data_IF_385264040053
#
_entry.id   IF_385264040053
#
_cell.length_a   1.000
_cell.length_b   1.000
_cell.length_c   1.000
_cell.angle_alpha   90.00
_cell.angle_beta   90.00
_cell.angle_gamma   90.00
#
_symmetry.space_group_name_H-M   'P 1'
#
loop_
_entity.id
_entity.type
_entity.pdbx_description
1 polymer ?
#
# COMPACT_ATOMS: atom_id res chain seq x y z
N UNK A 1 33.81 -26.46 -56.79
CA UNK A 1 34.68 -27.02 -56.15
C UNK A 1 34.14 -27.63 -54.76
N UNK A 2 34.38 -28.76 -54.62
CA UNK A 2 33.96 -29.94 -53.67
C UNK A 2 33.73 -29.01 -52.01
N UNK A 3 33.02 -29.63 -51.15
CA UNK A 3 32.36 -30.61 -50.62
C UNK A 3 31.49 -30.77 -50.18
N UNK A 4 30.90 -32.18 -49.68
CA UNK A 4 29.95 -32.60 -49.13
C UNK A 4 30.36 -32.42 -47.24
N UNK A 5 29.02 -32.27 -46.62
CA UNK A 5 28.77 -32.73 -45.25
C UNK A 5 26.79 -32.58 -44.78
N UNK A 6 26.94 -34.11 -45.19
CA UNK A 6 26.84 -35.27 -43.70
C UNK A 6 27.05 -34.96 -42.79
N UNK A 7 25.62 -35.11 -41.78
CA UNK A 7 25.87 -34.96 -40.29
C UNK A 7 24.54 -34.13 -39.69
N UNK A 8 23.49 -35.17 -39.27
CA UNK A 8 23.28 -34.67 -37.68
C UNK A 8 21.37 -34.79 -37.86
N UNK A 9 20.87 -35.41 -38.53
CA UNK A 9 19.43 -35.73 -37.85
C UNK A 9 19.46 -36.84 -36.50
N UNK A 10 19.47 -35.91 -35.57
CA UNK A 10 19.04 -36.83 -34.15
C UNK A 10 19.00 -35.70 -33.15
N UNK A 11 19.09 -34.61 -33.29
CA UNK A 11 19.32 -33.52 -31.77
C UNK A 11 17.87 -33.48 -31.88
N UNK A 12 16.44 -33.72 -31.96
CA UNK A 12 15.31 -33.24 -31.69
C UNK A 12 14.47 -34.48 -30.94
N UNK A 13 15.31 -35.41 -31.16
CA UNK A 13 14.84 -36.22 -29.56
C UNK A 13 14.86 -36.07 -28.23
N UNK A 14 15.31 -35.08 -27.66
CA UNK A 14 15.66 -34.47 -26.42
C UNK A 14 14.69 -33.26 -25.97
N UNK A 15 14.56 -32.46 -26.88
CA UNK A 15 13.29 -31.52 -26.75
C UNK A 15 11.64 -31.82 -26.56
N UNK A 16 11.08 -32.91 -27.10
CA UNK A 16 10.37 -33.53 -26.75
C UNK A 16 9.79 -34.23 -25.67
N UNK A 17 11.07 -34.66 -24.59
CA UNK A 17 11.00 -35.39 -23.54
C UNK A 17 10.69 -34.57 -22.37
N UNK A 18 10.08 -33.35 -22.46
CA UNK A 18 10.19 -32.45 -21.24
C UNK A 18 8.53 -31.73 -20.97
N UNK A 19 7.96 -31.74 -21.99
CA UNK A 19 6.69 -31.12 -22.10
C UNK A 19 5.31 -32.36 -21.58
N UNK A 20 5.87 -33.97 -21.59
CA UNK A 20 4.69 -34.74 -21.08
C UNK A 20 4.92 -35.09 -19.47
N UNK A 21 5.36 -34.14 -19.18
CA UNK A 21 5.43 -34.39 -17.23
C UNK A 21 3.78 -33.28 -17.19
N UNK A 22 2.81 -33.77 -17.42
CA UNK A 22 1.85 -33.47 -17.12
C UNK A 22 1.30 -33.33 -15.67
N UNK A 23 1.27 -32.73 -14.80
CA UNK A 23 1.44 -32.44 -13.53
C UNK A 23 0.44 -33.22 -13.33
N UNK A 24 0.02 -34.07 -12.95
CA UNK A 24 -1.22 -35.17 -12.25
C UNK A 24 -1.32 -34.68 -10.20
N UNK A 25 -2.33 -33.27 -10.91
CA UNK A 25 -2.95 -32.75 -9.48
C UNK A 25 -3.80 -34.08 -8.88
N UNK A 26 -3.07 -34.35 -8.13
CA UNK A 26 -3.88 -35.88 -7.10
C UNK A 26 -5.36 -34.99 -6.56
N UNK A 27 -6.25 -35.56 -6.99
CA UNK A 27 -7.62 -35.03 -6.39
C UNK A 27 -7.22 -34.38 -5.08
N UNK A 28 -7.71 -33.34 -5.15
CA UNK A 28 -7.26 -33.44 -3.29
C UNK A 28 -8.42 -33.73 -2.64
N UNK A 29 -8.18 -34.83 -1.44
CA UNK A 29 -9.03 -35.93 -0.66
C UNK A 29 -10.01 -35.19 0.00
N UNK A 30 -11.28 -35.50 -0.39
CA UNK A 30 -12.28 -34.45 -0.15
C UNK A 30 -12.62 -33.97 1.71
N UNK A 31 -11.74 -35.24 2.50
CA UNK A 31 -11.79 -35.15 3.40
C UNK A 31 -11.05 -34.47 4.60
N UNK A 32 -9.75 -33.40 3.96
CA UNK A 32 -8.71 -32.22 3.78
C UNK A 32 -9.96 -31.21 3.64
N UNK A 33 -10.71 -31.32 2.51
CA UNK A 33 -11.22 -30.05 1.99
C UNK A 33 -12.55 -29.65 3.70
N UNK A 34 -13.05 -30.98 3.98
CA UNK A 34 -13.73 -30.75 4.52
C UNK A 34 -13.19 -30.55 5.94
N UNK A 35 -12.35 -30.83 6.59
CA UNK A 35 -11.61 -30.51 7.93
C UNK A 35 -11.16 -29.14 7.56
N UNK A 36 -10.60 -28.33 6.20
CA UNK A 36 -10.75 -26.97 6.26
C UNK A 36 -11.64 -26.01 6.24
N UNK A 37 -12.90 -26.56 5.81
CA UNK A 37 -14.37 -25.63 5.88
C UNK A 37 -15.12 -25.75 7.15
N UNK A 38 -14.80 -26.91 7.87
CA UNK A 38 -15.11 -27.15 9.09
C UNK A 38 -14.27 -26.23 10.34
N UNK A 39 -12.86 -26.01 10.05
CA UNK A 39 -12.36 -25.05 11.02
C UNK A 39 -12.73 -23.60 10.36
N UNK A 40 -12.80 -23.46 9.36
CA UNK A 40 -12.93 -22.06 8.92
C UNK A 40 -14.45 -21.69 8.85
N UNK A 41 -15.72 -22.37 9.61
CA UNK A 41 -16.73 -21.76 10.00
C UNK A 41 -16.76 -22.25 11.51
N UNK A 42 -15.56 -22.72 12.09
CA UNK A 42 -15.15 -22.59 13.77
C UNK A 42 -14.43 -21.16 13.43
N UNK A 43 -13.90 -20.63 12.83
CA UNK A 43 -13.61 -19.56 12.97
C UNK A 43 -14.24 -18.09 13.00
N UNK A 44 -15.21 -18.76 11.79
CA UNK A 44 -16.11 -17.54 12.03
C UNK A 44 -17.01 -17.23 12.94
N UNK A 45 -17.77 -18.43 13.60
CA UNK A 45 -18.58 -18.11 15.29
C UNK A 45 -17.57 -17.68 16.34
N UNK A 46 -16.29 -17.55 16.08
CA UNK A 46 -15.83 -17.42 17.97
C UNK A 46 -15.41 -16.04 17.86
N UNK A 47 -15.65 -15.46 17.32
CA UNK A 47 -16.20 -13.77 17.74
C UNK A 47 -16.39 -13.00 16.51
N UNK A 48 -17.28 -11.75 16.88
CA UNK A 48 -17.09 -10.93 15.80
C UNK A 48 -15.85 -10.33 16.12
N UNK A 49 -14.90 -10.36 15.02
CA UNK A 49 -13.68 -9.31 15.07
C UNK A 49 -13.68 -7.72 15.60
N UNK A 50 -13.25 -7.40 16.13
CA UNK A 50 -13.49 -6.10 17.00
C UNK A 50 -13.53 -5.02 15.83
N UNK A 51 -14.53 -3.95 15.52
CA UNK A 51 -14.96 -3.03 14.44
C UNK A 51 -13.37 -2.60 14.08
N UNK A 52 -12.61 -2.11 15.73
CA UNK A 52 -11.78 -0.64 15.34
C UNK A 52 -10.60 -0.95 16.90
N UNK A 53 -9.63 -0.78 16.31
CA UNK A 53 -8.54 -0.77 17.85
C UNK A 53 -8.47 -0.43 19.02
N UNK A 54 -9.74 0.67 18.56
CA UNK A 54 -10.24 1.34 20.19
C UNK A 54 -10.84 0.21 21.13
N UNK A 55 -11.00 -0.80 20.49
CA UNK A 55 -11.93 -1.95 21.29
C UNK A 55 -10.51 -2.86 22.13
N UNK A 56 -9.79 -2.70 22.03
CA UNK A 56 -8.55 -3.79 22.22
C UNK A 56 -7.87 -3.44 23.43
N UNK A 57 -8.37 -3.66 24.84
CA UNK A 57 -7.21 -3.29 25.71
C UNK A 57 -5.84 -3.33 26.08
N UNK A 58 -5.28 -2.37 26.40
CA UNK A 58 -3.74 -3.10 25.96
C UNK A 58 -2.93 -2.09 24.51
N UNK A 59 -3.54 -1.50 23.43
CA UNK A 59 -3.36 -0.83 23.20
C UNK A 59 -3.81 0.28 22.84
N UNK A 60 -2.54 1.53 23.09
CA UNK A 60 -2.40 2.74 23.67
C UNK A 60 -2.77 3.23 21.95
N UNK A 61 -4.24 4.32 21.51
CA UNK A 61 -4.29 4.31 19.72
C UNK A 61 -3.66 5.13 19.30
N UNK A 62 -2.80 5.46 20.32
CA UNK A 62 -1.66 7.12 19.75
C UNK A 62 -0.62 6.27 19.66
N UNK A 63 -0.17 4.87 19.25
CA UNK A 63 0.89 4.28 19.05
C UNK A 63 0.46 3.65 17.31
N UNK A 64 -0.34 3.45 17.46
CA UNK A 64 -0.79 2.26 16.48
C UNK A 64 -1.73 3.84 14.86
N UNK A 65 -1.27 3.43 14.09
CA UNK A 65 -2.03 3.94 13.22
C UNK A 65 -2.50 2.98 12.26
N UNK A 66 -3.09 2.56 12.14
CA UNK A 66 -4.95 1.82 11.16
C UNK A 66 -4.92 2.51 10.10
N UNK A 67 -4.87 1.95 8.78
CA UNK A 67 -5.49 2.71 7.97
C UNK A 67 -6.70 1.94 6.94
N UNK A 68 -7.47 2.35 7.42
CA UNK A 68 -9.49 2.47 7.09
C UNK A 68 -9.87 2.49 5.72
N UNK A 69 -10.40 1.88 5.20
CA UNK A 69 -11.60 2.59 3.95
C UNK A 69 -12.25 3.80 4.96
N UNK A 70 -12.04 4.69 4.61
CA UNK A 70 -13.13 5.99 4.62
C UNK A 70 -13.48 6.45 3.84
N UNK A 71 -15.10 7.22 3.56
CA UNK A 71 -16.13 7.68 2.78
C UNK A 71 -14.98 9.03 1.97
N UNK A 72 -15.83 9.50 0.79
CA UNK A 72 -14.70 10.77 0.12
C UNK A 72 -14.93 11.60 1.14
N UNK A 73 -15.94 12.27 2.13
CA UNK A 73 -16.12 13.41 2.88
C UNK A 73 -15.30 13.46 4.19
N UNK A 74 -14.97 12.10 4.37
CA UNK A 74 -14.47 11.94 6.02
C UNK A 74 -12.50 12.71 5.08
N UNK A 75 -12.59 11.76 4.27
CA UNK A 75 -10.94 12.15 3.51
C UNK A 75 -11.11 13.55 2.97
N UNK A 76 -11.67 14.20 3.33
CA UNK A 76 -11.47 15.71 2.58
C UNK A 76 -11.97 16.71 3.83
N UNK A 77 -12.67 15.97 4.93
CA UNK A 77 -12.64 17.00 6.22
C UNK A 77 -10.88 16.45 6.86
N UNK A 78 -10.88 15.37 6.69
CA UNK A 78 -9.05 15.66 7.53
C UNK A 78 -8.10 15.90 6.66
N UNK A 79 -7.94 16.13 5.45
CA UNK A 79 -7.42 16.82 4.35
C UNK A 79 -7.31 18.33 4.84
N UNK A 80 -8.62 18.51 5.18
CA UNK A 80 -8.33 20.54 5.27
C UNK A 80 -8.31 20.46 6.84
N UNK A 81 -8.51 19.67 7.78
CA UNK A 81 -7.59 19.35 9.33
C UNK A 81 -6.45 19.56 9.17
N UNK A 82 -5.58 18.73 8.19
CA UNK A 82 -4.48 18.39 8.46
C UNK A 82 -3.79 20.13 7.56
N UNK A 83 -4.69 20.93 6.53
CA UNK A 83 -4.15 22.10 6.12
C UNK A 83 -4.42 23.20 7.20
N UNK A 84 -5.12 22.94 8.02
CA UNK A 84 -5.39 24.15 9.18
C UNK A 84 -3.91 23.77 10.06
N UNK A 85 -3.44 22.76 10.23
CA UNK A 85 -2.56 22.05 11.38
C UNK A 85 -1.17 23.10 10.69
N UNK A 86 -1.38 22.95 8.82
CA UNK A 86 -0.20 23.51 8.48
C UNK A 86 0.02 25.11 8.35
N UNK A 87 -0.99 25.76 8.05
CA UNK A 87 -1.42 27.07 7.64
C UNK A 87 -0.70 27.32 9.61
N UNK A 88 -1.15 26.78 10.79
CA UNK A 88 -0.65 26.78 11.89
C UNK A 88 0.87 27.18 12.44
N UNK A 89 1.79 26.30 11.84
CA UNK A 89 2.79 25.80 11.63
C UNK A 89 3.48 26.81 10.79
N UNK A 90 2.46 27.29 9.57
CA UNK A 90 3.19 28.68 9.16
C UNK A 90 3.40 29.95 10.03
N UNK A 91 2.30 29.93 10.44
CA UNK A 91 1.97 31.13 10.70
C UNK A 91 2.53 31.37 12.44
N UNK A 92 2.63 30.24 13.20
CA UNK A 92 3.75 30.51 14.26
C UNK A 92 5.43 30.36 13.78
N UNK A 93 5.78 30.12 12.59
CA UNK A 93 7.14 30.38 12.08
C UNK A 93 8.08 28.90 12.25
N UNK A 94 7.38 28.08 11.92
CA UNK A 94 7.77 26.58 11.95
C UNK A 94 8.09 26.36 11.00
N UNK A 95 7.41 26.75 9.87
CA UNK A 95 7.29 26.77 8.48
C UNK A 95 6.68 25.77 7.47
N UNK A 96 6.49 24.96 6.62
CA UNK A 96 5.67 23.92 6.36
C UNK A 96 6.22 22.77 6.55
N UNK A 97 5.87 21.99 7.24
CA UNK A 97 5.94 20.28 7.44
C UNK A 97 5.27 18.93 7.50
N UNK A 98 5.47 17.97 7.31
CA UNK A 98 4.14 16.78 7.16
C UNK A 98 4.73 16.04 8.38
N UNK A 99 4.05 15.03 9.14
CA UNK A 99 4.19 13.75 9.75
C UNK A 99 3.43 12.88 9.57
N UNK A 100 4.42 11.90 9.07
CA UNK A 100 3.74 10.65 8.68
C UNK A 100 4.43 9.32 8.96
N UNK A 101 4.01 8.47 9.43
CA UNK A 101 4.10 7.00 9.98
C UNK A 101 5.43 6.31 8.82
N UNK A 102 6.23 5.56 9.53
CA UNK A 102 7.17 5.06 8.40
C UNK A 102 6.85 3.44 8.17
N UNK A 103 6.94 3.37 6.69
CA UNK A 103 6.24 2.25 6.02
C UNK A 103 7.57 1.13 6.12
N UNK A 104 8.90 1.36 6.93
CA UNK A 104 9.54 0.05 6.60
C UNK A 104 8.83 -1.36 7.53
N UNK A 105 9.56 -2.22 6.90
CA UNK A 105 9.52 -3.89 7.53
C UNK A 105 9.37 -3.63 9.20
N UNK A 106 10.28 -3.17 9.82
CA UNK A 106 10.66 -2.81 11.23
C UNK A 106 9.32 -2.06 12.18
N UNK A 107 8.66 -1.02 11.26
CA UNK A 107 7.41 -0.65 11.59
C UNK A 107 6.04 -0.84 11.41
N UNK A 108 5.98 -1.85 10.70
CA UNK A 108 4.84 -2.99 10.10
C UNK A 108 4.87 -3.74 11.43
N UNK A 109 3.62 -3.80 11.85
CA UNK A 109 2.84 -4.84 13.29
C UNK A 109 1.78 -5.29 12.63
N UNK A 110 1.31 -6.97 13.06
CA UNK A 110 0.75 -7.37 13.02
C UNK A 110 -0.19 -7.81 14.46
N UNK A 111 -1.30 -7.46 14.02
CA UNK A 111 -2.15 -6.93 15.35
C UNK A 111 -3.45 -8.69 15.44
N UNK A 112 -2.95 -9.87 15.90
CA UNK A 112 -4.26 -11.29 15.42
C UNK A 112 -5.12 -10.71 16.16
N UNK A 113 -6.06 -9.75 16.70
CA UNK A 113 -7.01 -9.87 17.27
C UNK A 113 -7.94 -9.53 16.53
N UNK A 114 -7.61 -8.50 14.92
CA UNK A 114 -8.31 -7.92 14.09
C UNK A 114 -7.70 -8.70 13.12
N UNK A 115 -6.65 -9.42 13.06
CA UNK A 115 -6.59 -9.53 11.19
C UNK A 115 -6.08 -8.99 10.49
N UNK A 116 -5.47 -7.77 11.13
CA UNK A 116 -4.95 -6.43 10.68
C UNK A 116 -3.87 -6.24 10.77
N UNK A 117 -3.03 -5.87 9.52
CA UNK A 117 -1.73 -4.88 9.48
C UNK A 117 -2.01 -3.81 9.69
N UNK A 118 -0.56 -3.21 10.74
CA UNK A 118 -0.64 -1.52 11.10
C UNK A 118 0.46 -1.26 11.20
N UNK A 119 0.43 -0.14 11.38
CA UNK A 119 1.61 0.79 11.43
C UNK A 119 2.21 1.02 13.09
N UNK A 120 3.12 1.18 13.69
CA UNK A 120 3.41 0.99 15.06
C UNK A 120 3.69 3.26 14.24
N UNK A 121 4.92 2.96 16.02
CA UNK A 121 4.87 4.39 16.15
C UNK A 121 6.03 5.24 15.16
N UNK A 122 7.16 4.65 14.72
CA UNK A 122 8.00 5.39 14.62
C UNK A 122 7.42 5.87 13.41
N UNK A 123 7.71 7.07 13.65
CA UNK A 123 6.80 8.67 12.58
C UNK A 123 8.45 9.70 12.24
N UNK A 124 8.11 9.74 10.78
CA UNK A 124 8.62 10.66 10.33
C UNK A 124 8.53 12.18 9.78
N UNK A 125 9.22 13.04 10.30
CA UNK A 125 8.72 14.35 9.58
C UNK A 125 9.57 15.02 8.32
N UNK A 126 8.78 15.62 7.67
CA UNK A 126 9.36 15.76 6.01
C UNK A 126 9.11 17.51 6.27
N UNK A 127 10.44 18.47 6.93
CA UNK A 127 10.20 19.76 6.59
C UNK A 127 10.40 20.33 5.32
N UNK A 128 9.46 21.59 4.83
CA UNK A 128 10.06 22.25 3.43
C UNK A 128 11.38 22.50 3.41
N UNK A 129 12.26 23.01 4.74
CA UNK A 129 13.18 23.67 5.18
C UNK A 129 14.58 23.08 4.25
N UNK A 130 14.62 21.53 5.04
CA UNK A 130 15.50 21.08 4.38
C UNK A 130 15.99 20.52 3.44
N UNK A 131 16.93 20.52 2.51
CA UNK A 131 17.05 20.54 1.65
C UNK A 131 16.96 19.21 0.87
N UNK A 132 16.86 18.08 1.77
CA UNK A 132 16.95 16.54 1.45
C UNK A 132 15.17 15.91 1.37
N UNK A 133 14.91 17.09 2.37
CA UNK A 133 13.00 16.49 1.81
C UNK A 133 12.18 17.56 1.31
N UNK A 134 12.43 18.59 1.46
CA UNK A 134 11.91 19.67 0.34
C UNK A 134 11.22 19.01 -0.50
N UNK A 135 11.82 18.38 -1.53
CA UNK A 135 11.15 17.83 -2.84
C UNK A 135 10.26 16.78 -2.38
N UNK A 136 10.31 15.83 -1.49
CA UNK A 136 8.92 14.89 -1.48
C UNK A 136 7.86 15.63 -0.70
N UNK A 137 8.15 16.95 0.23
CA UNK A 137 7.19 17.80 0.89
C UNK A 137 6.55 18.48 -0.58
N UNK A 138 7.19 19.30 -1.07
CA UNK A 138 6.16 19.33 -2.71
C UNK A 138 5.51 18.62 -3.28
N UNK A 139 5.86 17.44 -3.10
CA UNK A 139 5.20 16.24 -3.98
C UNK A 139 3.92 15.51 -3.53
N UNK A 140 4.20 15.41 -1.77
CA UNK A 140 3.12 15.45 -0.86
C UNK A 140 1.79 16.26 -0.85
N UNK A 141 2.31 17.34 -0.62
CA UNK A 141 1.39 18.87 -0.98
C UNK A 141 0.58 18.98 -2.08
N UNK A 142 1.42 18.67 -3.49
CA UNK A 142 0.49 18.65 -4.71
C UNK A 142 -0.04 17.33 -4.85
N UNK A 143 -0.02 16.20 -4.47
CA UNK A 143 -0.54 14.91 -3.85
C UNK A 143 -1.96 15.21 -2.99
N UNK A 144 -2.12 16.23 -1.89
CA UNK A 144 -2.92 16.72 -0.94
C UNK A 144 -3.97 17.02 -1.58
N UNK A 145 -3.21 18.25 -2.66
CA UNK A 145 -4.07 19.09 -3.32
C UNK A 145 -5.02 18.37 -4.89
N UNK A 146 -4.78 17.24 -5.34
CA UNK A 146 -5.26 16.69 -6.37
C UNK A 146 -6.23 15.74 -5.79
N UNK A 147 -5.66 15.14 -4.44
CA UNK A 147 -6.47 14.29 -3.79
C UNK A 147 -7.82 15.02 -3.37
N UNK A 148 -7.98 16.05 -2.73
CA UNK A 148 -8.47 17.38 -2.64
C UNK A 148 -9.62 17.35 -3.51
N UNK A 149 -9.17 17.98 -4.82
CA UNK A 149 -10.29 18.13 -5.36
C UNK A 149 -10.84 17.09 -6.21
N UNK A 150 -10.24 15.72 -6.40
CA UNK A 150 -11.08 14.50 -6.78
C UNK A 150 -12.43 14.34 -6.00
N UNK A 151 -11.76 14.16 -4.50
CA UNK A 151 -12.97 14.01 -3.55
C UNK A 151 -13.97 14.91 -3.62
N UNK A 152 -14.08 16.58 -4.17
CA UNK A 152 -14.84 17.60 -4.09
C UNK A 152 -15.40 17.10 -5.49
N UNK A 153 -14.64 17.18 -6.43
CA UNK A 153 -15.57 16.33 -7.80
C UNK A 153 -16.02 14.96 -8.22
N UNK A 154 -16.00 14.65 -6.85
CA UNK A 154 -16.63 12.96 -6.86
C UNK A 154 -15.81 12.14 -7.84
N UNK A 155 -14.68 12.37 -8.60
CA UNK A 155 -14.29 11.62 -9.44
C UNK A 155 -12.78 10.21 -9.16
N UNK A 156 -13.28 9.48 -9.68
CA UNK A 156 -12.37 8.25 -9.60
C UNK A 156 -11.17 8.32 -10.12
N UNK A 157 -9.89 8.51 -10.16
CA UNK A 157 -8.66 8.35 -10.92
C UNK A 157 -7.37 7.36 -10.84
N UNK A 158 -7.31 6.92 -12.17
CA UNK A 158 -6.16 5.51 -11.43
C UNK A 158 -4.55 6.55 -11.01
N UNK A 159 -3.75 5.67 -10.67
CA UNK A 159 -2.44 5.73 -10.51
C UNK A 159 -1.96 6.21 -11.39
N UNK A 160 -1.82 5.78 -12.66
CA UNK A 160 -1.04 6.36 -13.57
C UNK A 160 -1.77 7.76 -14.33
N UNK A 161 -3.14 8.13 -13.90
CA UNK A 161 -3.66 9.25 -14.47
C UNK A 161 -3.27 10.58 -13.22
N UNK A 162 -3.45 10.16 -12.06
CA UNK A 162 -2.36 11.13 -11.31
C UNK A 162 -1.26 11.55 -11.82
N UNK A 163 -0.22 9.88 -11.65
CA UNK A 163 1.15 10.54 -12.11
C UNK A 163 1.06 11.56 -13.66
N UNK A 164 0.06 11.36 -14.51
CA UNK A 164 0.17 12.20 -15.68
C UNK A 164 -0.05 13.38 -15.42
N UNK A 165 -0.96 13.99 -14.23
CA UNK A 165 -1.17 15.04 -14.39
C UNK A 165 -0.12 16.37 -13.83
N UNK A 166 1.25 15.65 -13.47
CA UNK A 166 2.44 16.46 -13.26
C UNK A 166 3.73 15.51 -13.27
N UNK A 167 3.56 15.61 -14.64
CA UNK A 167 4.69 14.31 -14.60
C UNK A 167 6.54 14.87 -14.66
N UNK A 168 6.60 16.67 -14.57
CA UNK A 168 7.35 17.39 -14.10
C UNK A 168 8.00 17.18 -13.04
N UNK A 169 7.36 17.09 -11.90
CA UNK A 169 7.30 17.24 -10.74
C UNK A 169 7.66 16.12 -10.25
N UNK A 170 6.68 15.29 -10.65
CA UNK A 170 6.79 13.66 -10.21
C UNK A 170 8.22 12.80 -10.75
N UNK A 171 8.84 13.27 -12.01
CA UNK A 171 9.72 12.67 -12.86
C UNK A 171 9.64 10.72 -13.21
N UNK A 172 9.58 10.32 -12.27
CA UNK A 172 9.18 8.85 -11.76
C UNK A 172 7.42 8.90 -11.35
N UNK A 173 7.19 7.46 -12.10
CA UNK A 173 6.30 7.04 -11.04
C UNK A 173 6.18 6.42 -9.72
N UNK A 174 7.29 6.10 -9.16
CA UNK A 174 7.22 5.07 -8.43
C UNK A 174 7.08 6.50 -7.11
N UNK A 175 7.49 7.86 -7.26
CA UNK A 175 7.71 8.99 -6.37
C UNK A 175 6.74 9.31 -5.95
N UNK A 176 5.58 9.22 -7.10
CA UNK A 176 3.76 9.74 -6.94
C UNK A 176 3.31 8.45 -6.12
N UNK A 177 3.58 7.41 -6.78
CA UNK A 177 2.77 6.51 -5.60
C UNK A 177 3.14 5.70 -4.24
N UNK A 178 4.34 6.22 -4.34
CA UNK A 178 5.28 6.06 -2.54
C UNK A 178 4.42 7.27 -2.16
N UNK A 179 4.30 8.29 -2.48
CA UNK A 179 3.71 9.70 -1.88
C UNK A 179 2.69 10.02 -1.39
N UNK A 180 1.42 9.13 -2.41
CA UNK A 180 0.34 8.87 -2.41
C UNK A 180 0.04 7.67 -1.42
N UNK A 181 0.79 6.67 -1.26
CA UNK A 181 0.43 5.60 0.17
C UNK A 181 1.08 6.36 1.40
N UNK A 182 1.97 7.48 1.14
CA UNK A 182 2.61 8.15 2.99
C UNK A 182 1.11 8.77 2.76
N UNK A 183 0.82 9.57 2.10
CA UNK A 183 -0.91 10.71 2.41
C UNK A 183 -1.68 9.35 2.95
N UNK A 184 -2.57 8.54 2.51
CA UNK A 184 -3.17 7.55 2.68
C UNK A 184 -2.60 6.77 4.53
N UNK A 185 -1.71 6.58 4.38
CA UNK A 185 -1.33 6.66 5.55
C UNK A 185 -0.91 7.61 6.94
N UNK A 186 -1.38 9.27 6.49
CA UNK A 186 -1.37 10.20 7.33
C UNK A 186 -2.68 10.66 7.72
N UNK A 187 -4.09 10.44 6.77
CA UNK A 187 -5.15 10.28 6.87
C UNK A 187 -5.78 9.22 7.62
N UNK A 188 -5.52 7.88 7.78
CA UNK A 188 -5.87 6.71 8.55
C UNK A 188 -7.10 6.01 7.69
#
# INVERSE_FOLDING_TARGET
CRMRRRGGENADATRKRQRDTARTMAPADGTELEKVRALRLKLETLAPRAASLGEIEGIDSKQITEVLELESDDVLQRIEELVVKVVEQVLSGHGLSYTHPIRSSGNIGYVKELDRIVLKDKMTTREFAHTSTVRKTAIMTRVLQIVHQLCISRIHVTKRDLFYTDVKLFQQQQQSDDVLDDVACMIG
#
